data_IF_810890973313
#
_entry.id   IF_810890973313
#
_cell.length_a   1.000
_cell.length_b   1.000
_cell.length_c   1.000
_cell.angle_alpha   90.00
_cell.angle_beta   90.00
_cell.angle_gamma   90.00
#
_symmetry.space_group_name_H-M   'P 1'
#
loop_
_entity.id
_entity.type
_entity.pdbx_description
1 polymer ?
#
# COMPACT_ATOMS: atom_id res chain seq x y z
N UNK A 1 -5.08 -0.56 -54.13
CA UNK A 1 -3.92 0.11 -53.34
C UNK A 1 -4.34 0.36 -51.91
N UNK A 2 -3.64 -0.20 -50.79
CA UNK A 2 -3.73 0.02 -49.38
C UNK A 2 -3.29 1.53 -49.17
N UNK A 3 -3.92 2.01 -48.22
CA UNK A 3 -3.43 3.30 -47.57
C UNK A 3 -3.99 3.21 -45.72
N UNK A 4 -4.30 2.51 -45.16
CA UNK A 4 -5.04 3.12 -43.98
C UNK A 4 -4.73 4.45 -43.20
N UNK A 5 -5.15 5.15 -42.85
CA UNK A 5 -4.95 6.26 -41.88
C UNK A 5 -4.68 5.44 -40.85
N UNK A 6 -3.18 5.81 -40.10
CA UNK A 6 -2.92 5.23 -38.60
C UNK A 6 -2.94 6.63 -38.33
N UNK A 7 -4.17 6.45 -37.39
CA UNK A 7 -4.25 7.70 -36.12
C UNK A 7 -3.19 7.70 -35.03
N UNK A 8 -2.06 8.61 -35.59
CA UNK A 8 -0.95 8.85 -34.50
C UNK A 8 -2.02 9.52 -33.65
N UNK A 9 -2.12 9.21 -32.01
CA UNK A 9 -2.59 9.47 -31.21
C UNK A 9 -1.12 9.78 -29.86
N UNK A 10 -0.72 10.89 -30.49
CA UNK A 10 0.48 11.54 -29.53
C UNK A 10 -0.07 12.39 -28.48
N UNK A 11 -0.71 11.56 -27.45
CA UNK A 11 -0.64 12.32 -26.26
C UNK A 11 0.16 12.48 -25.61
N UNK A 12 1.01 13.45 -25.94
CA UNK A 12 2.18 13.78 -25.08
C UNK A 12 1.75 14.58 -23.63
N UNK A 13 1.36 13.15 -22.63
CA UNK A 13 1.22 13.51 -21.72
C UNK A 13 2.38 14.30 -20.49
N UNK A 14 2.42 15.35 -20.59
CA UNK A 14 3.50 16.08 -19.44
C UNK A 14 3.56 15.19 -17.88
N UNK A 15 4.35 14.12 -18.17
CA UNK A 15 5.10 13.71 -16.49
C UNK A 15 5.61 14.92 -16.03
N UNK A 16 4.94 15.65 -15.11
CA UNK A 16 5.70 16.27 -14.31
C UNK A 16 6.05 15.69 -13.01
N UNK A 17 6.77 14.75 -13.15
CA UNK A 17 7.54 14.21 -11.50
C UNK A 17 7.89 15.17 -10.82
N UNK A 18 7.24 15.91 -9.97
CA UNK A 18 7.40 16.99 -9.27
C UNK A 18 8.31 15.80 -7.89
N UNK A 19 9.84 16.14 -8.31
CA UNK A 19 10.09 15.72 -7.46
C UNK A 19 9.87 16.46 -6.34
N UNK A 20 9.50 16.04 -5.15
CA UNK A 20 9.86 16.77 -3.73
C UNK A 20 10.79 16.42 -3.28
N UNK A 21 11.80 17.32 -3.45
CA UNK A 21 13.22 17.53 -2.76
C UNK A 21 12.67 17.28 -1.30
N UNK A 22 12.65 15.96 -1.14
CA UNK A 22 12.97 15.34 0.32
C UNK A 22 14.34 15.79 1.13
N UNK A 23 14.70 16.43 2.11
CA UNK A 23 16.49 16.58 2.40
C UNK A 23 16.43 14.88 3.34
N UNK A 24 17.07 13.99 1.96
CA UNK A 24 17.53 12.84 2.71
C UNK A 24 18.46 13.04 3.92
N UNK A 25 17.61 13.02 5.31
CA UNK A 25 18.29 12.51 6.60
C UNK A 25 19.08 11.31 6.00
N UNK A 26 20.64 10.50 5.96
CA UNK A 26 21.01 9.19 5.28
C UNK A 26 20.70 8.23 6.81
N UNK A 27 20.09 8.23 7.58
CA UNK A 27 19.40 7.55 8.62
C UNK A 27 18.07 7.43 8.85
N UNK A 28 17.40 7.47 7.75
CA UNK A 28 15.84 7.77 8.15
C UNK A 28 15.56 6.05 8.22
N UNK A 29 14.88 5.78 9.19
CA UNK A 29 14.28 4.30 9.21
C UNK A 29 12.37 4.67 8.95
N UNK A 30 12.08 4.46 7.80
CA UNK A 30 10.95 4.01 7.12
C UNK A 30 10.15 3.62 8.15
N UNK A 31 9.13 3.96 8.64
CA UNK A 31 8.16 2.57 9.82
C UNK A 31 6.64 3.23 8.86
N UNK A 32 6.42 2.08 8.13
CA UNK A 32 5.36 1.71 7.34
C UNK A 32 3.71 1.04 7.86
N UNK A 33 2.78 1.68 8.43
CA UNK A 33 1.64 0.95 8.95
C UNK A 33 0.98 0.95 7.71
N UNK A 34 0.82 -0.72 6.96
CA UNK A 34 -0.28 -1.32 6.11
C UNK A 34 -1.35 -1.38 7.02
N UNK A 35 -1.37 -2.02 7.47
CA UNK A 35 -2.74 -3.03 8.87
C UNK A 35 -2.12 -3.22 10.27
N UNK A 36 -3.50 -3.18 10.95
CA UNK A 36 -3.37 -3.80 12.23
C UNK A 36 -4.32 -4.40 12.60
N UNK A 37 -4.51 -5.02 13.56
CA UNK A 37 -5.57 -5.87 14.23
C UNK A 37 -5.97 -4.83 14.93
N UNK A 38 -7.56 -4.99 15.42
CA UNK A 38 -8.25 -4.51 16.59
C UNK A 38 -9.46 -6.05 16.48
N UNK A 39 -8.95 -6.25 17.58
CA UNK A 39 -9.79 -7.74 18.12
C UNK A 39 -9.36 -8.24 16.84
N UNK A 40 -10.28 -9.05 16.87
CA UNK A 40 -10.21 -10.40 15.55
C UNK A 40 -10.61 -9.49 14.61
N UNK A 41 -10.56 -8.22 13.83
CA UNK A 41 -10.17 -7.81 12.61
C UNK A 41 -9.34 -7.02 12.24
N UNK A 42 -9.02 -7.24 10.37
CA UNK A 42 -8.07 -6.43 10.18
C UNK A 42 -8.18 -5.54 9.74
N UNK A 43 -7.37 -4.41 10.59
CA UNK A 43 -7.70 -3.01 10.04
C UNK A 43 -7.01 -2.52 8.58
N UNK A 44 -7.56 -1.17 8.20
CA UNK A 44 -6.56 -0.85 7.61
C UNK A 44 -7.32 0.86 7.60
N UNK A 45 -6.27 1.82 6.47
CA UNK A 45 -6.75 2.99 6.57
C UNK A 45 -6.64 3.41 4.90
N UNK A 46 -7.43 4.46 4.01
CA UNK A 46 -7.53 4.68 3.17
C UNK A 46 -6.51 5.96 2.74
N UNK A 47 -6.91 6.52 1.36
CA UNK A 47 -5.75 7.80 1.53
C UNK A 47 -6.20 8.67 1.78
N UNK A 48 -7.30 8.95 2.40
CA UNK A 48 -7.66 10.15 2.60
C UNK A 48 -7.54 10.27 4.77
N UNK A 49 -6.68 9.22 4.91
CA UNK A 49 -6.66 8.62 6.37
C UNK A 49 -7.89 8.30 7.40
N UNK A 50 -8.72 7.72 6.60
CA UNK A 50 -10.03 6.85 7.02
C UNK A 50 -9.81 5.63 7.45
N UNK A 51 -9.81 4.75 8.64
CA UNK A 51 -9.98 3.28 9.16
C UNK A 51 -10.84 3.06 8.65
N UNK A 52 -10.81 1.55 8.46
CA UNK A 52 -11.65 0.73 7.95
C UNK A 52 -11.76 -0.73 7.66
N UNK A 53 -12.36 -1.54 8.31
CA UNK A 53 -12.34 -3.09 8.27
C UNK A 53 -11.97 -3.68 7.04
N UNK A 54 -10.65 -4.25 6.78
CA UNK A 54 -10.05 -4.84 5.71
C UNK A 54 -11.10 -6.09 5.85
N UNK A 55 -10.41 -6.60 6.78
CA UNK A 55 -11.58 -8.36 6.79
C UNK A 55 -11.55 -8.19 8.62
N UNK A 56 -12.95 -9.37 8.52
CA UNK A 56 -13.16 -10.10 9.97
C UNK A 56 -12.74 -11.47 10.41
N UNK A 57 -11.72 -11.70 10.96
CA UNK A 57 -11.39 -13.14 10.85
C UNK A 57 -12.08 -14.24 11.09
N UNK A 58 -12.94 -14.08 12.22
CA UNK A 58 -14.24 -14.93 12.78
C UNK A 58 -14.98 -15.50 11.62
N UNK A 59 -15.04 -14.63 10.41
CA UNK A 59 -16.39 -15.22 9.39
C UNK A 59 -15.13 -16.69 8.47
N UNK A 60 -14.29 -16.38 8.71
CA UNK A 60 -13.09 -17.44 7.96
C UNK A 60 -12.39 -18.58 9.38
N UNK A 61 -13.60 -18.51 10.88
CA UNK A 61 -12.68 -19.26 11.86
C UNK A 61 -11.45 -19.35 12.12
N UNK A 62 -10.78 -17.84 11.35
CA UNK A 62 -8.88 -17.72 11.89
C UNK A 62 -8.89 -16.37 13.03
N UNK A 63 -7.84 -16.30 13.11
CA UNK A 63 -7.52 -15.26 14.13
C UNK A 63 -6.61 -13.85 13.77
N UNK A 64 -7.03 -12.73 14.08
CA UNK A 64 -5.86 -11.50 13.25
C UNK A 64 -4.67 -12.12 13.71
N UNK A 65 -3.71 -11.88 13.05
CA UNK A 65 -2.34 -11.56 13.52
C UNK A 65 -1.19 -10.83 12.84
N UNK A 66 -0.71 -10.06 14.01
CA UNK A 66 0.22 -8.94 13.23
C UNK A 66 1.59 -9.50 13.27
N UNK A 67 2.13 -8.96 11.82
CA UNK A 67 3.63 -9.52 11.51
C UNK A 67 4.21 -8.04 11.62
N UNK A 68 5.57 -8.03 11.80
CA UNK A 68 6.92 -7.11 11.50
C UNK A 68 7.56 -7.41 10.70
N UNK A 69 8.01 -6.65 9.52
CA UNK A 69 9.24 -7.21 8.92
C UNK A 69 10.02 -6.10 8.78
N UNK A 70 11.39 -6.55 9.08
CA UNK A 70 12.31 -4.96 8.90
C UNK A 70 13.11 -5.62 7.72
N UNK A 71 13.29 -4.87 6.33
CA UNK A 71 13.64 -5.10 5.07
C UNK A 71 14.14 -3.57 4.40
N UNK A 72 15.40 -3.62 4.14
CA UNK A 72 15.76 -1.73 3.17
C UNK A 72 15.48 -1.29 3.94
N UNK A 73 16.25 -0.87 5.26
CA UNK A 73 16.01 0.12 6.09
C UNK A 73 14.22 0.74 6.47
N UNK A 74 13.23 -0.41 6.13
CA UNK A 74 12.31 0.23 6.33
C UNK A 74 11.83 -1.12 7.45
N UNK A 75 10.60 -0.55 8.08
CA UNK A 75 9.87 -1.65 8.77
C UNK A 75 8.42 -1.61 8.73
N UNK A 76 7.84 -2.77 8.37
CA UNK A 76 6.74 -2.81 7.96
C UNK A 76 5.65 -3.73 8.66
N UNK A 77 4.80 -2.79 9.37
CA UNK A 77 3.52 -3.42 10.49
C UNK A 77 2.46 -4.02 9.60
N UNK A 78 2.40 -4.95 9.30
CA UNK A 78 0.93 -5.54 8.64
C UNK A 78 -0.04 -6.69 9.75
N UNK A 79 -1.11 -6.55 9.17
CA UNK A 79 -2.18 -8.16 9.83
C UNK A 79 -2.76 -8.62 9.32
N UNK A 80 -3.17 -9.80 9.39
CA UNK A 80 -3.82 -10.68 8.26
C UNK A 80 -4.43 -11.50 9.28
N UNK A 81 -5.32 -12.60 8.63
CA UNK A 81 -5.98 -13.67 9.06
C UNK A 81 -4.96 -14.83 9.21
N UNK A 82 -4.82 -15.19 10.12
CA UNK A 82 -4.34 -16.61 10.18
C UNK A 82 -4.74 -17.65 10.29
N UNK A 83 -4.53 -18.87 10.75
CA UNK A 83 -4.87 -19.75 11.66
C UNK A 83 -3.82 -19.95 12.29
N UNK A 84 -4.79 -20.57 13.65
CA UNK A 84 -3.95 -20.18 15.29
C UNK A 84 -2.89 -21.43 15.20
#
# INVERSE_FOLDING_TARGET
>A
MKTLFAVLMLVSGSAVASDVNYSRITDEYYVDFISWCDSNNVMGQDSQGQTYVKYNCSEYAQTCRQTVTHRHNRTLYFAACSDK
#
